data_IF_187632802298
#
_entry.id   IF_187632802298
#
_cell.length_a   1.000
_cell.length_b   1.000
_cell.length_c   1.000
_cell.angle_alpha   90.00
_cell.angle_beta   90.00
_cell.angle_gamma   90.00
#
_symmetry.space_group_name_H-M   'P 1'
#
loop_
_entity.id
_entity.type
_entity.pdbx_description
1 polymer ?
#
# COMPACT_ATOMS: atom_id res chain seq x y z
N UNK A 1 15.99 -20.89 -1.03
CA UNK A 1 14.59 -20.23 -1.82
C UNK A 1 14.00 -19.28 -1.35
N UNK A 2 13.12 -19.00 -1.63
CA UNK A 2 12.20 -17.84 -1.56
C UNK A 2 11.04 -18.26 -1.57
N UNK A 3 9.57 -18.35 -0.34
CA UNK A 3 8.50 -18.57 -1.08
C UNK A 3 7.33 -17.74 -0.38
N UNK A 4 7.55 -16.74 -1.71
CA UNK A 4 6.78 -15.60 -1.67
C UNK A 4 4.96 -15.74 -1.86
N UNK A 5 4.30 -15.31 -0.92
CA UNK A 5 3.18 -15.46 -0.70
C UNK A 5 2.36 -13.88 -0.23
N UNK A 6 1.12 -13.68 -0.49
CA UNK A 6 0.80 -12.35 -0.45
C UNK A 6 -0.82 -12.92 0.24
N UNK A 7 -1.25 -11.79 1.34
CA UNK A 7 -2.47 -12.42 2.16
C UNK A 7 -3.08 -11.31 2.54
N UNK A 8 -4.50 -10.68 2.42
CA UNK A 8 -5.14 -10.33 2.99
C UNK A 8 -5.79 -10.36 4.89
N UNK A 9 -5.45 -11.61 5.06
CA UNK A 9 -5.28 -11.73 6.40
C UNK A 9 -4.57 -11.41 7.12
N UNK A 10 -5.28 -10.05 8.08
CA UNK A 10 -4.67 -8.60 8.92
C UNK A 10 -3.91 -10.12 10.25
N UNK A 11 -4.42 -10.60 10.30
CA UNK A 11 -3.86 -11.76 12.29
C UNK A 11 -2.49 -12.46 11.39
N UNK A 12 -1.79 -12.28 10.81
CA UNK A 12 -0.97 -12.57 10.09
C UNK A 12 0.03 -11.22 10.16
N UNK A 13 -0.48 -9.73 10.07
CA UNK A 13 -0.02 -8.77 9.78
C UNK A 13 1.06 -8.51 11.17
N UNK A 14 2.95 -7.95 10.57
CA UNK A 14 3.81 -7.94 11.84
C UNK A 14 3.68 -6.36 11.47
N UNK A 15 2.82 -5.95 12.59
CA UNK A 15 2.47 -4.75 13.04
C UNK A 15 4.17 -3.89 13.37
N UNK A 16 5.10 -4.34 14.22
CA UNK A 16 6.25 -3.90 14.64
C UNK A 16 6.96 -3.66 13.40
N UNK A 17 6.57 -4.93 12.06
CA UNK A 17 7.64 -4.38 11.04
C UNK A 17 7.16 -3.20 10.44
N UNK A 18 5.52 -3.61 9.95
CA UNK A 18 4.98 -2.39 9.15
C UNK A 18 5.64 -0.83 9.98
N UNK A 19 5.13 -0.74 11.29
CA UNK A 19 5.76 0.95 11.54
C UNK A 19 6.87 1.00 11.54
N UNK A 20 8.02 -0.12 11.98
CA UNK A 20 9.58 0.24 12.08
C UNK A 20 9.51 0.57 10.22
N UNK A 21 9.07 0.82 9.35
CA UNK A 21 9.49 0.41 8.06
C UNK A 21 8.63 2.22 7.45
N UNK A 22 7.63 2.42 8.03
CA UNK A 22 6.74 3.28 7.84
C UNK A 22 7.24 4.86 8.60
N UNK A 23 7.51 4.52 9.80
CA UNK A 23 8.51 5.60 11.22
C UNK A 23 9.87 6.07 10.54
N UNK A 24 10.51 5.33 10.28
CA UNK A 24 11.94 4.86 9.80
C UNK A 24 12.50 5.35 8.77
N UNK A 25 11.66 4.76 7.49
CA UNK A 25 12.23 4.48 6.05
C UNK A 25 11.80 4.92 5.08
N UNK A 26 10.39 5.26 5.56
CA UNK A 26 9.05 5.76 4.11
C UNK A 26 9.67 7.75 4.23
N UNK A 27 9.30 7.56 3.20
CA UNK A 27 9.50 9.36 2.90
C UNK A 27 7.98 10.02 3.96
N UNK A 28 7.01 9.47 3.65
CA UNK A 28 5.47 9.95 3.79
C UNK A 28 4.75 9.77 4.50
N UNK A 29 5.81 8.77 5.60
CA UNK A 29 5.05 8.67 7.30
C UNK A 29 6.07 8.86 8.22
N UNK A 30 7.20 9.73 8.14
CA UNK A 30 8.10 9.49 9.12
C UNK A 30 8.12 10.13 10.00
N UNK A 31 8.15 9.34 11.29
CA UNK A 31 7.40 9.36 12.52
C UNK A 31 6.16 9.22 13.17
N UNK A 32 5.89 8.47 12.11
CA UNK A 32 4.46 8.10 12.62
C UNK A 32 4.12 7.28 13.77
N UNK A 33 2.97 7.50 14.59
CA UNK A 33 2.84 6.89 15.96
C UNK A 33 2.64 5.11 15.79
N UNK A 34 2.59 4.59 16.61
CA UNK A 34 2.58 3.14 16.16
C UNK A 34 0.96 3.14 16.05
N UNK A 35 0.14 3.29 17.43
CA UNK A 35 -1.31 3.95 17.52
C UNK A 35 -2.09 4.16 16.33
N UNK A 36 -1.05 5.40 15.22
CA UNK A 36 -2.22 5.48 14.19
C UNK A 36 -1.95 4.57 13.22
N UNK A 37 -0.61 3.71 13.18
CA UNK A 37 -0.69 2.72 12.12
C UNK A 37 -1.71 1.52 12.57
N UNK A 38 -1.84 1.52 13.46
CA UNK A 38 -2.98 0.30 13.57
C UNK A 38 -4.14 0.83 13.50
N UNK A 39 -4.68 2.05 13.88
CA UNK A 39 -5.83 2.57 13.36
C UNK A 39 -6.12 2.45 12.13
N UNK A 40 -5.19 2.50 11.37
CA UNK A 40 -5.28 3.14 9.58
C UNK A 40 -5.43 1.38 9.35
N UNK A 41 -4.66 0.44 9.47
CA UNK A 41 -4.91 -1.01 9.47
C UNK A 41 -6.47 -1.47 9.37
N UNK A 42 -7.16 -1.03 10.78
CA UNK A 42 -7.98 -1.59 11.13
C UNK A 42 -9.38 -0.65 9.92
N UNK A 43 -9.04 0.57 9.71
CA UNK A 43 -10.03 0.84 8.61
C UNK A 43 -9.65 0.45 7.20
N UNK A 44 -9.01 -0.31 7.01
CA UNK A 44 -8.00 -0.35 5.65
C UNK A 44 -8.49 -1.88 5.28
N UNK A 45 -8.41 -2.60 3.84
CA UNK A 45 -8.18 -3.73 3.15
C UNK A 45 -6.32 -3.50 3.29
N UNK A 46 -5.89 -4.85 4.03
CA UNK A 46 -4.45 -4.68 4.11
C UNK A 46 -3.90 -6.10 3.12
N UNK A 47 -2.93 -5.73 2.46
CA UNK A 47 -2.07 -6.60 1.72
C UNK A 47 -0.63 -7.13 2.03
N UNK A 48 -0.62 -8.15 3.09
CA UNK A 48 1.02 -8.50 3.53
C UNK A 48 1.72 -9.38 2.62
N UNK A 49 2.33 -9.17 2.47
CA UNK A 49 3.68 -10.04 1.55
C UNK A 49 5.15 -10.89 2.45
N UNK A 50 4.89 -11.99 2.12
CA UNK A 50 5.99 -12.72 3.48
C UNK A 50 7.25 -14.05 2.49
N UNK A 51 7.91 -14.04 2.95
CA UNK A 51 8.77 -14.78 2.32
C UNK A 51 8.52 -15.90 3.65
N UNK A 52 7.84 -17.42 3.85
CA UNK A 52 7.44 -17.94 4.64
C UNK A 52 6.50 -17.30 5.80
N UNK A 53 6.82 -17.34 7.02
CA UNK A 53 6.20 -16.83 8.23
C UNK A 53 6.55 -15.44 7.98
N UNK A 54 7.49 -14.74 7.57
CA UNK A 54 8.45 -13.38 7.56
C UNK A 54 7.46 -12.46 6.95
N UNK A 55 6.94 -11.60 7.59
CA UNK A 55 6.48 -10.14 6.58
C UNK A 55 8.00 -9.32 5.94
N UNK A 56 7.69 -9.69 4.82
CA UNK A 56 8.68 -8.91 3.94
C UNK A 56 7.94 -7.46 3.03
N UNK A 57 6.74 -7.44 3.16
CA UNK A 57 6.13 -6.14 2.59
C UNK A 57 4.64 -6.10 2.91
N UNK A 58 4.02 -4.69 2.07
CA UNK A 58 2.77 -4.56 2.85
C UNK A 58 2.12 -3.43 1.73
N UNK A 59 1.15 -3.20 1.69
CA UNK A 59 0.10 -2.49 1.11
C UNK A 59 -1.14 -1.95 1.48
N UNK A 60 -1.78 -0.55 1.58
CA UNK A 60 -2.94 -1.03 2.16
C UNK A 60 -3.38 0.16 1.24
N UNK A 61 -5.19 -0.29 1.19
CA UNK A 61 -6.15 0.26 0.05
C UNK A 61 -7.33 0.85 1.16
N UNK A 62 -7.58 2.11 1.15
CA UNK A 62 -8.25 2.49 1.64
C UNK A 62 -9.61 2.72 0.73
N UNK A 63 -11.17 2.18 1.52
CA UNK A 63 -11.88 1.40 0.09
C UNK A 63 -13.36 1.26 0.77
N UNK A 64 -14.50 1.84 0.08
CA UNK A 64 -15.84 1.64 0.36
C UNK A 64 -15.95 -0.18 -0.20
N UNK A 65 -14.74 -0.39 -1.43
CA UNK A 65 -15.14 -1.63 -1.97
C UNK A 65 -16.51 -1.57 -2.95
N UNK A 66 -16.80 -0.18 -3.05
CA UNK A 66 -18.02 -0.27 -4.14
C UNK A 66 -17.59 0.72 -5.13
N UNK A 67 -17.36 1.94 -4.75
CA UNK A 67 -16.99 3.08 -5.74
C UNK A 67 -15.71 3.68 -5.67
N UNK A 68 -14.99 3.84 -5.13
CA UNK A 68 -13.71 4.07 -4.95
C UNK A 68 -12.58 3.51 -4.23
N UNK A 69 -11.40 3.74 -4.25
CA UNK A 69 -10.14 2.63 -3.86
C UNK A 69 -8.81 3.77 -3.88
N UNK A 70 -7.80 3.84 -2.92
CA UNK A 70 -6.78 4.66 -2.61
C UNK A 70 -5.95 3.77 -2.01
N UNK A 71 -4.65 3.71 -3.04
CA UNK A 71 -3.40 2.81 -2.64
C UNK A 71 -2.60 3.69 -2.01
N UNK A 72 -2.24 2.92 -0.92
CA UNK A 72 -1.47 3.74 0.66
C UNK A 72 -0.18 3.17 1.23
N UNK A 73 0.65 3.06 1.93
CA UNK A 73 1.75 2.61 2.20
C UNK A 73 2.16 1.26 1.49
N UNK A 74 2.39 1.37 0.06
CA UNK A 74 3.17 0.28 -0.52
C UNK A 74 4.79 0.03 -0.21
N UNK A 75 5.25 -0.99 0.39
CA UNK A 75 6.74 -1.28 -0.06
C UNK A 75 7.09 -2.30 0.02
N UNK A 76 7.96 -2.83 0.14
CA UNK A 76 8.96 -4.13 -0.46
C UNK A 76 10.20 -3.89 0.75
N UNK A 77 10.76 -4.95 1.43
CA UNK A 77 11.73 -4.58 2.27
C UNK A 77 13.22 -4.32 1.56
N UNK A 78 13.99 -3.84 1.80
CA UNK A 78 15.01 -3.49 0.75
C UNK A 78 15.71 -5.04 0.95
N UNK A 79 16.02 -6.38 1.11
CA UNK A 79 16.56 -7.49 0.88
C UNK A 79 15.44 -7.92 -0.14
N UNK A 80 14.42 -7.84 -0.69
CA UNK A 80 13.93 -8.37 -1.15
C UNK A 80 13.22 -7.50 -2.53
N UNK A 81 14.26 -6.64 -3.17
CA UNK A 81 14.07 -5.63 -4.04
C UNK A 81 14.28 -6.16 -4.98
N UNK A 82 14.93 -5.57 -6.44
CA UNK A 82 14.50 -5.95 -7.79
C UNK A 82 14.75 -7.78 -7.95
N UNK A 83 13.38 -8.14 -7.62
CA UNK A 83 12.94 -9.45 -7.46
C UNK A 83 11.55 -9.49 -8.29
N UNK A 84 11.02 -8.47 -8.79
CA UNK A 84 9.98 -8.72 -9.16
C UNK A 84 8.54 -8.91 -8.07
N UNK A 85 8.50 -8.50 -6.81
CA UNK A 85 8.26 -8.51 -6.11
C UNK A 85 7.05 -7.50 -5.89
N UNK A 86 7.23 -6.06 -6.09
CA UNK A 86 5.89 -5.53 -6.32
C UNK A 86 5.65 -5.19 -7.11
N UNK A 87 5.69 -6.01 -9.01
CA UNK A 87 4.61 -6.39 -9.55
C UNK A 87 4.06 -7.53 -9.09
N UNK A 88 4.62 -8.35 -8.74
CA UNK A 88 3.66 -9.68 -8.07
C UNK A 88 2.16 -8.84 -6.90
N UNK A 89 2.98 -8.34 -6.04
CA UNK A 89 1.30 -7.40 -5.35
C UNK A 89 1.10 -6.75 -6.01
N UNK A 90 1.15 -5.52 -7.06
CA UNK A 90 0.39 -5.31 -7.43
C UNK A 90 -1.02 -5.67 -8.77
N UNK A 91 -0.13 -6.55 -9.22
CA UNK A 91 -0.95 -7.69 -9.95
C UNK A 91 -2.34 -8.49 -8.78
N UNK A 92 -1.23 -9.24 -7.47
CA UNK A 92 -2.78 -9.62 -6.77
C UNK A 92 -3.97 -8.47 -6.13
N UNK A 93 -3.29 -7.21 -6.04
CA UNK A 93 -4.37 -5.70 -5.85
C UNK A 93 -5.25 -6.01 -6.67
N UNK A 94 -4.82 -5.32 -8.00
CA UNK A 94 -5.63 -5.45 -9.02
C UNK A 94 -6.71 -6.63 -9.40
N UNK A 95 -6.39 -7.60 -9.31
CA UNK A 95 -7.09 -8.55 -9.16
C UNK A 95 -7.71 -9.61 -8.12
N UNK A 96 -8.11 -8.30 -7.17
CA UNK A 96 -8.47 -8.91 -5.95
C UNK A 96 -9.93 -9.07 -6.27
N UNK A 97 -10.95 -9.72 -5.66
CA UNK A 97 -12.60 -9.68 -5.51
C UNK A 97 -12.97 -8.62 -5.12
N UNK A 98 -12.30 -8.25 -3.64
CA UNK A 98 -12.86 -7.40 -3.38
C UNK A 98 -12.64 -6.12 -3.61
N UNK A 99 -12.06 -5.15 -4.52
CA UNK A 99 -12.12 -4.47 -5.45
C UNK A 99 -12.43 -4.58 -6.68
N UNK A 100 -13.10 -5.48 -7.24
CA UNK A 100 -13.97 -5.71 -8.68
C UNK A 100 -15.12 -4.41 -8.45
N UNK A 101 -15.53 -3.67 -9.62
CA UNK A 101 -16.46 -3.10 -10.09
C UNK A 101 -16.21 -1.97 -9.51
N UNK A 102 -15.34 -1.37 -8.60
CA UNK A 102 -15.19 -0.14 -7.96
C UNK A 102 -14.79 1.25 -9.67
N UNK A 103 -15.10 1.93 -9.75
CA UNK A 103 -15.18 3.14 -10.77
C UNK A 103 -14.04 3.83 -10.52
N UNK A 104 -12.76 4.00 -9.95
CA UNK A 104 -11.70 4.84 -9.57
C UNK A 104 -10.88 4.33 -8.42
N UNK A 105 -9.61 4.02 -8.68
CA UNK A 105 -8.55 3.60 -8.36
C UNK A 105 -7.38 4.74 -8.28
N UNK A 106 -7.12 5.51 -7.10
CA UNK A 106 -6.29 6.49 -7.09
C UNK A 106 -4.87 6.23 -5.99
N UNK A 107 -3.89 6.99 -6.43
CA UNK A 107 -2.74 6.88 -5.47
C UNK A 107 -1.93 8.42 -5.87
N UNK A 108 -0.98 8.27 -4.73
CA UNK A 108 0.27 9.59 -4.87
C UNK A 108 1.80 8.80 -4.84
N UNK A 109 2.47 9.01 -5.96
CA UNK A 109 3.86 8.89 -5.67
C UNK A 109 4.71 9.71 -5.78
N UNK A 110 5.82 10.05 -5.03
CA UNK A 110 6.80 11.14 -5.70
C UNK A 110 7.80 9.63 -6.98
N UNK A 111 8.11 8.72 -7.14
CA UNK A 111 8.90 7.93 -7.69
C UNK A 111 8.80 7.29 -8.24
N UNK A 112 7.46 6.92 -8.03
CA UNK A 112 7.08 4.99 -8.92
C UNK A 112 6.08 5.01 -9.94
N UNK A 113 6.12 6.23 -10.54
CA UNK A 113 5.15 6.60 -11.93
C UNK A 113 5.24 5.08 -12.79
N UNK A 114 6.50 4.82 -13.16
CA UNK A 114 6.61 3.55 -14.34
C UNK A 114 5.87 2.77 -13.62
N UNK A 115 6.29 2.20 -12.45
CA UNK A 115 5.47 0.80 -11.51
C UNK A 115 4.16 0.87 -11.99
N UNK A 116 3.63 2.08 -11.65
CA UNK A 116 2.16 2.03 -11.24
C UNK A 116 1.34 2.32 -12.83
N UNK A 117 2.00 3.22 -13.83
CA UNK A 117 1.66 2.87 -15.06
C UNK A 117 1.55 1.48 -16.32
N UNK A 118 2.26 0.71 -15.81
CA UNK A 118 2.64 -0.83 -16.17
C UNK A 118 1.18 -1.67 -15.48
N UNK A 119 0.66 -0.96 -14.63
CA UNK A 119 -0.90 -1.36 -14.27
C UNK A 119 -2.23 -0.23 -15.12
N UNK A 120 -2.20 0.61 -15.42
CA UNK A 120 -3.30 1.42 -16.02
C UNK A 120 -3.40 2.50 -15.24
N UNK A 121 -2.99 2.70 -14.42
CA UNK A 121 -2.80 3.99 -13.21
C UNK A 121 -2.24 5.19 -14.06
N UNK A 122 -2.66 6.53 -14.50
CA UNK A 122 -2.38 7.69 -15.30
C UNK A 122 -2.58 9.06 -14.54
N UNK A 123 -1.70 10.34 -14.53
CA UNK A 123 -2.21 10.72 -14.21
C UNK A 123 -3.15 11.54 -14.20
N UNK A 124 -4.10 12.47 -13.51
CA UNK A 124 -5.00 13.03 -13.12
C UNK A 124 -5.71 13.70 -14.18
N UNK A 125 -6.83 13.09 -14.92
CA UNK A 125 -7.21 13.94 -16.50
C UNK A 125 -7.68 15.50 -15.99
N UNK A 126 -7.79 15.66 -14.57
CA UNK A 126 -8.23 17.16 -14.38
C UNK A 126 -8.15 17.19 -13.13
N UNK A 127 -6.78 17.50 -12.54
CA UNK A 127 -5.89 17.58 -11.29
C UNK A 127 -6.59 18.63 -10.43
N UNK A 128 -7.08 19.53 -10.93
CA UNK A 128 -7.69 20.90 -10.42
C UNK A 128 -9.58 20.62 -9.55
N UNK A 129 -9.76 19.54 -10.08
CA UNK A 129 -10.93 19.40 -9.65
C UNK A 129 -10.74 18.82 -7.72
N UNK A 130 -9.53 18.32 -7.44
CA UNK A 130 -9.13 17.67 -6.80
C UNK A 130 -8.80 18.67 -5.34
N UNK A 131 -8.94 18.26 -4.52
CA UNK A 131 -8.84 19.51 -3.14
C UNK A 131 -8.68 18.32 -2.15
N UNK A 132 -7.38 18.95 -1.22
CA UNK A 132 -7.41 18.33 0.06
C UNK A 132 -7.11 19.89 1.14
N UNK A 133 -7.28 19.15 2.48
CA UNK A 133 -7.19 20.10 3.78
C UNK A 133 -5.93 18.90 4.57
N UNK A 134 -4.91 19.37 4.85
CA UNK A 134 -4.06 18.23 5.63
C UNK A 134 -3.51 19.04 7.01
N UNK A 135 -4.11 18.43 8.13
CA UNK A 135 -3.88 19.16 9.20
C UNK A 135 -2.84 19.09 10.05
N UNK A 136 -1.38 18.12 9.54
CA UNK A 136 -0.07 18.62 9.41
C UNK A 136 0.72 17.90 8.75
N UNK A 137 1.79 18.64 8.77
CA UNK A 137 2.63 17.64 7.83
C UNK A 137 3.55 16.39 8.05
N UNK A 138 3.91 16.67 9.32
CA UNK A 138 4.60 15.53 9.68
C UNK A 138 4.18 15.13 10.98
N UNK A 139 4.46 13.95 11.21
CA UNK A 139 4.00 13.42 12.42
C UNK A 139 5.16 13.77 13.24
#
# INVERSE_FOLDING_TARGET
MQHISISTDKTKLQVNFIHQFLSEESYWAKNIPIDVVIRSIDGSTCFGVYDGNRQIGFARVITDHATFAYLADVFIDKAYRKKGISKQLMTYIMEHDSLKGIRSFMLATLDAHALYEHFGFKSLKEPGRYMSVKFFDTY
#
